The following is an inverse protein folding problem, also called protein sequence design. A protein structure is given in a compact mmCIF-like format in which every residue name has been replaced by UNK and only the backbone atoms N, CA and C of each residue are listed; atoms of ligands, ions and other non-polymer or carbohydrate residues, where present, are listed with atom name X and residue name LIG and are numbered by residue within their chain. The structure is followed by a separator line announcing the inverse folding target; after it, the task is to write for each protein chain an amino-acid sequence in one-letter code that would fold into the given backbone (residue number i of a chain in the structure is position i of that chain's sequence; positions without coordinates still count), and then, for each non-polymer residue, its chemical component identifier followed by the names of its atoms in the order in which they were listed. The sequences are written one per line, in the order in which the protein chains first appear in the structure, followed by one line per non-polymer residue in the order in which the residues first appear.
data_IF_275625430112
#
_entry.id   IF_275625430112
#
_cell.length_a   1.000
_cell.length_b   1.000
_cell.length_c   1.000
_cell.angle_alpha   90.00
_cell.angle_beta   90.00
_cell.angle_gamma   90.00
#
_symmetry.space_group_name_H-M   'P 1'
#
loop_
_entity.id
_entity.type
_entity.pdbx_description
1 polymer ?
#
# COMPACT_ATOMS: atom_id res chain seq x y z
N UNK A 1 32.74 -1.94 -18.98
CA UNK A 1 32.01 -1.86 -18.04
C UNK A 1 31.90 -1.39 -16.73
N UNK A 2 31.77 0.12 -16.90
CA UNK A 2 31.63 1.48 -16.12
C UNK A 2 30.06 0.75 -15.38
N UNK A 3 30.34 0.65 -14.09
CA UNK A 3 29.00 0.47 -13.25
C UNK A 3 29.33 1.88 -11.72
N UNK A 4 28.26 1.92 -10.99
CA UNK A 4 28.10 2.32 -10.13
C UNK A 4 27.38 1.92 -8.84
N UNK A 5 27.80 1.50 -7.60
CA UNK A 5 27.61 0.81 -6.94
C UNK A 5 27.27 1.94 -5.69
N UNK A 6 25.49 1.56 -5.23
CA UNK A 6 24.91 2.53 -4.60
C UNK A 6 24.12 2.07 -3.56
N UNK A 7 24.19 2.86 -1.98
CA UNK A 7 23.45 2.22 -0.78
C UNK A 7 22.11 2.93 -1.02
N UNK A 8 21.17 2.26 -0.97
CA UNK A 8 19.67 2.06 -0.73
C UNK A 8 18.92 1.66 0.68
N UNK A 9 17.91 2.62 0.66
CA UNK A 9 17.23 2.00 1.97
C UNK A 9 16.13 1.06 1.26
N UNK A 10 16.22 -0.27 2.45
CA UNK A 10 15.19 -1.48 2.33
C UNK A 10 14.30 -1.52 3.79
N UNK A 11 13.22 -2.27 3.31
CA UNK A 11 12.87 -3.03 4.64
C UNK A 11 12.70 -4.12 4.25
N UNK A 12 12.41 -4.90 5.66
CA UNK A 12 12.39 -6.36 5.53
C UNK A 12 10.82 -6.93 4.93
N UNK A 13 10.41 -7.61 3.89
CA UNK A 13 9.14 -8.58 4.25
C UNK A 13 8.31 -8.23 5.53
N UNK A 14 6.77 -7.71 5.56
CA UNK A 14 5.82 -7.72 6.49
C UNK A 14 4.50 -8.04 5.99
N UNK A 15 3.75 -8.53 6.64
CA UNK A 15 2.41 -9.01 6.31
C UNK A 15 1.32 -8.40 7.30
N UNK A 16 0.20 -7.14 6.64
CA UNK A 16 -0.88 -7.33 7.83
C UNK A 16 -1.47 -8.41 8.16
N UNK A 17 -2.25 -8.52 9.24
CA UNK A 17 -3.47 -9.50 9.73
C UNK A 17 -4.63 -8.47 9.52
N UNK A 18 -5.53 -9.25 8.90
CA UNK A 18 -7.22 -9.00 9.22
C UNK A 18 -7.92 -9.95 9.91
N UNK A 19 -8.85 -9.37 10.50
CA UNK A 19 -9.95 -10.13 11.20
C UNK A 19 -10.75 -9.06 10.97
N UNK A 20 -12.11 -9.36 9.92
CA UNK A 20 -12.68 -8.59 9.49
C UNK A 20 -14.11 -9.32 9.37
N UNK A 21 -15.27 -8.77 10.74
CA UNK A 21 -16.33 -9.49 11.05
C UNK A 21 -17.63 -9.04 9.63
N UNK A 22 -18.01 -9.60 9.00
CA UNK A 22 -19.88 -8.70 7.81
C UNK A 22 -20.84 -9.34 9.09
N UNK A 23 -21.28 -8.71 9.46
CA UNK A 23 -22.94 -8.87 10.13
C UNK A 23 -23.72 -9.30 8.85
N UNK A 24 -23.97 -8.55 7.48
CA UNK A 24 -24.37 -8.69 6.56
C UNK A 24 -24.99 -10.07 6.29
N UNK A 25 -25.86 -10.26 5.69
CA UNK A 25 -26.44 -12.21 5.17
C UNK A 25 -25.74 -12.03 3.99
N UNK A 26 -25.27 -11.68 3.08
CA UNK A 26 -24.65 -11.69 2.18
C UNK A 26 -23.13 -11.26 1.98
N UNK A 27 -22.61 -11.76 0.71
CA UNK A 27 -21.06 -11.11 0.50
C UNK A 27 -21.32 -9.86 0.43
N UNK A 28 -19.94 -9.34 0.46
CA UNK A 28 -19.92 -7.47 0.65
C UNK A 28 -18.70 -7.29 -0.29
N UNK A 29 -18.57 -6.15 -0.97
CA UNK A 29 -17.06 -6.18 -1.55
C UNK A 29 -16.98 -5.10 -0.76
N UNK A 30 -15.50 -4.87 0.05
CA UNK A 30 -14.91 -4.06 0.98
C UNK A 30 -13.64 -3.25 0.11
N UNK A 31 -13.49 -2.06 0.29
CA UNK A 31 -12.28 -1.49 -0.38
C UNK A 31 -11.13 -1.24 1.22
N UNK A 32 -10.32 -1.69 1.34
CA UNK A 32 -9.70 -1.65 2.54
C UNK A 32 -8.30 -0.80 2.33
N UNK A 33 -8.43 0.18 3.14
CA UNK A 33 -7.43 1.46 3.17
C UNK A 33 -6.35 0.83 4.05
N UNK A 34 -4.99 1.16 3.99
CA UNK A 34 -4.37 1.01 4.99
C UNK A 34 -2.85 2.52 4.78
N UNK A 35 -3.35 3.14 5.82
CA UNK A 35 -2.59 4.66 6.08
C UNK A 35 -1.08 4.08 7.46
N UNK A 36 -0.06 4.79 7.47
CA UNK A 36 0.81 5.06 8.40
C UNK A 36 1.15 6.70 8.57
N UNK A 37 0.59 6.69 10.15
CA UNK A 37 0.62 7.93 10.23
C UNK A 37 1.57 7.75 11.30
N UNK A 38 2.34 9.72 11.58
CA UNK A 38 3.32 9.96 12.84
C UNK A 38 2.65 10.05 13.95
N UNK A 39 3.00 9.37 15.23
CA UNK A 39 2.52 9.73 16.22
C UNK A 39 2.75 11.37 17.13
N UNK A 40 4.36 11.46 16.58
CA UNK A 40 4.45 13.25 17.05
C UNK A 40 5.79 13.45 16.29
N UNK A 41 5.75 14.71 16.20
CA UNK A 41 6.71 15.66 15.41
C UNK A 41 7.93 15.42 15.65
N UNK A 42 9.17 16.44 15.26
CA UNK A 42 9.86 16.31 15.82
C UNK A 42 10.79 16.85 16.91
N UNK A 43 9.58 17.19 18.25
CA UNK A 43 9.91 17.77 19.13
C UNK A 43 9.61 17.35 20.09
N UNK A 44 8.94 15.76 19.68
CA UNK A 44 7.93 15.48 20.67
C UNK A 44 6.93 15.65 20.98
N UNK A 45 6.11 16.95 20.18
CA UNK A 45 4.69 16.83 20.51
C UNK A 45 3.80 16.02 19.96
N UNK A 46 3.28 15.10 20.43
CA UNK A 46 1.92 14.36 20.02
C UNK A 46 0.96 14.97 19.00
N UNK A 47 1.18 14.34 17.98
CA UNK A 47 -0.57 14.89 16.38
C UNK A 47 -1.97 13.95 17.47
N UNK A 48 -2.49 15.04 17.24
CA UNK A 48 -4.24 14.65 17.29
C UNK A 48 -4.60 14.17 15.83
N UNK A 49 -5.54 13.93 15.77
CA UNK A 49 -6.03 13.32 14.42
C UNK A 49 -6.37 14.23 13.46
N UNK A 50 -6.55 16.06 13.65
CA UNK A 50 -6.59 16.76 12.31
C UNK A 50 -5.31 16.96 12.09
N UNK A 51 -4.16 17.07 13.21
CA UNK A 51 -2.87 17.76 12.86
C UNK A 51 -2.07 16.36 12.05
N UNK A 52 -2.62 15.52 12.93
CA UNK A 52 -1.43 14.04 12.14
C UNK A 52 -2.05 13.30 10.98
N UNK A 53 -3.25 14.29 10.74
CA UNK A 53 -4.31 13.25 9.25
C UNK A 53 -3.19 13.62 7.72
N UNK A 54 -2.51 14.54 7.76
CA UNK A 54 -2.08 15.40 6.82
C UNK A 54 -0.56 14.64 6.28
N UNK A 55 -0.40 13.78 7.62
CA UNK A 55 1.56 13.54 7.50
C UNK A 55 1.04 12.33 7.64
N UNK A 56 -0.10 11.05 7.26
CA UNK A 56 -0.20 10.00 7.05
C UNK A 56 0.35 9.98 5.59
N UNK A 57 0.96 8.40 5.31
CA UNK A 57 1.60 7.91 4.26
C UNK A 57 0.38 6.30 3.70
N UNK A 58 -0.20 6.41 2.77
CA UNK A 58 -0.77 5.71 2.23
C UNK A 58 0.39 4.39 1.70
N UNK A 59 -0.29 3.32 2.76
CA UNK A 59 0.82 1.96 2.47
C UNK A 59 0.10 1.21 1.38
N UNK A 60 -1.29 1.22 1.46
CA UNK A 60 -2.27 0.20 0.53
C UNK A 60 -3.58 0.58 0.36
N UNK A 61 -3.93 0.20 -0.85
CA UNK A 61 -5.33 0.23 -1.04
C UNK A 61 -6.01 -0.59 -2.37
N UNK A 62 -7.17 -1.91 -1.57
CA UNK A 62 -7.02 -2.95 -1.77
C UNK A 62 -8.49 -3.19 -1.51
N UNK A 63 -9.20 -4.20 -2.77
CA UNK A 63 -10.64 -4.57 -2.85
C UNK A 63 -10.73 -6.02 -2.56
N UNK A 64 -11.66 -6.44 -1.30
CA UNK A 64 -11.92 -8.00 -0.87
C UNK A 64 -13.18 -8.03 -0.46
N UNK A 65 -13.49 -9.44 -1.30
CA UNK A 65 -14.71 -10.00 -1.32
C UNK A 65 -14.76 -10.61 0.57
N UNK A 66 -15.71 -9.91 1.24
CA UNK A 66 -15.86 -10.39 2.43
C UNK A 66 -16.88 -11.33 2.69
N UNK A 67 -17.05 -12.19 3.30
CA UNK A 67 -18.17 -13.34 3.27
C UNK A 67 -18.98 -13.01 4.43
N UNK A 68 -20.27 -13.17 4.71
CA UNK A 68 -20.87 -13.25 6.13
C UNK A 68 -20.13 -14.01 7.38
N UNK A 69 -19.99 -13.28 8.51
CA UNK A 69 -19.68 -13.92 9.61
C UNK A 69 -18.09 -13.83 9.36
N UNK A 70 -16.89 -14.28 10.31
CA UNK A 70 -15.68 -14.08 10.94
C UNK A 70 -14.76 -14.36 9.22
N UNK A 71 -13.80 -13.18 8.64
CA UNK A 71 -13.27 -13.55 7.69
C UNK A 71 -11.53 -13.21 7.97
N UNK A 72 -11.04 -14.39 7.90
CA UNK A 72 -9.28 -13.87 8.50
C UNK A 72 -8.47 -14.07 7.37
N UNK A 73 -7.77 -13.03 6.51
CA UNK A 73 -6.75 -13.23 6.07
C UNK A 73 -5.31 -12.11 5.99
N UNK A 74 -4.45 -12.46 5.35
CA UNK A 74 -3.29 -12.05 5.24
C UNK A 74 -2.75 -10.96 4.04
N UNK A 75 -2.21 -9.94 4.15
CA UNK A 75 -1.72 -9.49 3.05
C UNK A 75 -0.29 -8.95 2.96
N UNK A 76 0.23 -9.51 2.25
CA UNK A 76 1.80 -9.11 2.57
C UNK A 76 2.22 -7.56 1.64
N UNK A 77 3.47 -6.70 2.59
CA UNK A 77 3.92 -5.80 2.12
C UNK A 77 4.11 -5.78 0.50
N UNK A 78 4.27 -6.96 -0.42
CA UNK A 78 4.91 -7.12 -1.72
C UNK A 78 3.77 -6.86 -2.55
N UNK A 79 2.57 -7.36 -2.22
CA UNK A 79 1.12 -6.78 -3.13
C UNK A 79 0.96 -5.76 -2.99
N UNK A 80 1.89 -4.44 -2.46
CA UNK A 80 0.93 -3.14 -1.78
C UNK A 80 0.48 -2.37 -3.05
N UNK A 81 -0.54 -1.55 -3.48
CA UNK A 81 -0.67 -1.10 -4.43
C UNK A 81 0.10 0.98 -4.42
N UNK A 82 0.43 0.69 -3.31
CA UNK A 82 1.17 2.14 -3.44
C UNK A 82 2.59 1.96 -4.02
N UNK A 83 3.26 1.11 -4.23
CA UNK A 83 4.62 0.35 -4.72
C UNK A 83 5.14 -0.49 -5.83
N UNK A 84 5.95 -0.20 -6.28
CA UNK A 84 6.70 -1.07 -7.06
C UNK A 84 7.70 -1.80 -7.27
N UNK A 85 8.26 -3.20 -7.80
CA UNK A 85 9.62 -3.55 -7.80
C UNK A 85 10.52 -2.74 -8.17
N UNK A 86 12.14 -3.44 -8.31
CA UNK A 86 12.63 -2.74 -8.97
C UNK A 86 12.65 -2.52 -10.34
N UNK A 87 12.97 -1.98 -11.46
CA UNK A 87 13.10 -1.96 -12.85
C UNK A 87 13.82 -2.48 -13.04
N UNK A 88 13.70 -3.89 -14.28
CA UNK A 88 14.80 -4.14 -14.57
C UNK A 88 15.79 -3.26 -15.05
N UNK A 89 17.33 -4.31 -15.22
CA UNK A 89 18.45 -3.72 -15.85
C UNK A 89 18.58 -3.42 -17.83
N UNK A 90 18.93 -2.43 -17.93
CA UNK A 90 18.70 -2.07 -19.79
C UNK A 90 19.74 -3.21 -20.42
N UNK A 91 20.59 -3.82 -19.27
CA UNK A 91 21.49 -5.38 -19.90
C UNK A 91 20.05 -6.76 -19.93
N UNK A 92 19.86 -6.67 -18.88
CA UNK A 92 18.68 -7.85 -18.48
C UNK A 92 17.70 -7.20 -19.49
N UNK A 93 17.14 -6.32 -19.75
CA UNK A 93 16.12 -6.57 -21.05
C UNK A 93 16.32 -6.71 -22.40
N UNK A 94 17.69 -6.05 -22.58
CA UNK A 94 18.25 -6.59 -24.07
C UNK A 94 18.39 -8.20 -23.88
N UNK A 95 18.81 -8.62 -23.28
CA UNK A 95 18.90 -10.15 -23.34
C UNK A 95 18.18 -10.71 -23.34
N UNK A 96 16.86 -10.21 -22.65
CA UNK A 96 15.37 -11.34 -22.76
C UNK A 96 14.96 -10.45 -24.10
N UNK A 97 15.24 -9.69 -24.61
CA UNK A 97 14.42 -9.50 -26.28
C UNK A 97 15.33 -10.29 -26.94
N UNK A 98 16.73 -10.18 -26.94
CA UNK A 98 17.77 -11.05 -27.94
C UNK A 98 17.47 -12.57 -28.23
N UNK A 99 17.35 -12.83 -26.65
CA UNK A 99 16.83 -14.49 -26.91
C UNK A 99 15.58 -14.86 -27.35
N UNK A 100 14.42 -13.96 -27.01
CA UNK A 100 13.29 -14.22 -27.78
C UNK A 100 13.19 -14.03 -29.24
N UNK A 101 13.79 -13.23 -29.79
CA UNK A 101 14.23 -12.51 -31.08
C UNK A 101 14.97 -14.10 -31.56
N UNK A 102 15.61 -14.51 -31.50
CA UNK A 102 16.28 -15.70 -31.47
C UNK A 102 15.92 -17.10 -31.64
N UNK A 103 15.36 -17.38 -30.95
CA UNK A 103 14.23 -18.45 -30.53
C UNK A 103 12.77 -18.31 -31.23
N UNK A 104 12.48 -16.98 -31.52
CA UNK A 104 11.08 -16.78 -31.92
C UNK A 104 9.88 -16.87 -31.54
N UNK A 105 10.15 -16.61 -29.79
CA UNK A 105 8.94 -16.83 -28.86
C UNK A 105 8.52 -15.28 -28.04
N UNK A 106 7.90 -14.93 -27.65
CA UNK A 106 7.65 -14.19 -26.13
C UNK A 106 8.52 -13.56 -25.71
N UNK A 107 9.10 -12.34 -25.32
CA UNK A 107 10.26 -12.16 -24.54
C UNK A 107 9.73 -12.54 -22.66
N UNK A 108 7.98 -12.80 -22.66
CA UNK A 108 7.66 -12.72 -21.49
C UNK A 108 8.29 -11.83 -20.45
N UNK A 109 7.93 -10.41 -20.82
CA UNK A 109 8.43 -9.33 -20.41
C UNK A 109 6.80 -9.14 -19.34
N UNK A 110 5.70 -9.69 -19.27
CA UNK A 110 4.60 -9.95 -18.09
C UNK A 110 4.97 -10.01 -16.81
N UNK A 111 5.99 -10.59 -16.88
CA UNK A 111 6.41 -10.35 -15.43
C UNK A 111 7.34 -9.41 -14.21
N UNK A 112 7.18 -8.09 -15.10
CA UNK A 112 7.47 -6.81 -15.16
C UNK A 112 6.42 -6.05 -14.76
N UNK A 113 6.21 -5.43 -13.81
CA UNK A 113 5.38 -4.45 -13.23
C UNK A 113 5.89 -2.51 -13.82
N UNK A 114 4.81 -2.38 -14.08
CA UNK A 114 4.65 -0.68 -13.93
C UNK A 114 5.84 -0.07 -13.44
N UNK A 115 6.70 0.94 -14.18
CA UNK A 115 7.31 1.76 -13.59
C UNK A 115 6.93 2.94 -13.01
N UNK A 116 6.05 3.57 -13.06
CA UNK A 116 5.15 3.94 -11.69
C UNK A 116 4.65 3.47 -10.53
N UNK A 117 5.19 4.01 -8.95
CA UNK A 117 5.03 3.84 -8.25
C UNK A 117 6.03 4.40 -7.17
N UNK A 118 5.84 4.31 -6.01
CA UNK A 118 6.80 4.33 -4.97
C UNK A 118 7.04 2.93 -5.23
N UNK A 119 9.22 3.18 -4.99
CA UNK A 119 9.46 1.67 -4.92
C UNK A 119 8.98 1.32 -3.57
N UNK A 120 9.36 -0.23 -3.93
CA UNK A 120 8.86 -1.13 -3.01
C UNK A 120 9.80 -0.88 -1.63
N UNK A 121 11.22 -0.83 -1.92
CA UNK A 121 12.41 -0.98 -0.44
C UNK A 121 12.23 0.38 0.23
N UNK A 122 11.07 1.19 -0.46
CA UNK A 122 10.50 3.15 0.12
C UNK A 122 9.51 2.47 1.06
N UNK A 123 8.59 1.74 0.87
CA UNK A 123 7.22 1.54 1.26
C UNK A 123 6.68 2.00 2.47
N UNK A 124 8.11 1.87 3.54
CA UNK A 124 8.03 2.34 4.46
C UNK A 124 9.18 3.69 5.02
N UNK A 125 8.90 4.16 5.97
CA UNK A 125 10.04 5.02 6.52
C UNK A 125 10.95 4.52 6.96
N UNK A 126 12.27 5.62 6.90
CA UNK A 126 13.17 4.33 7.83
C UNK A 126 13.48 4.08 9.07
N UNK A 127 12.53 5.08 10.15
CA UNK A 127 12.75 4.77 10.86
C UNK A 127 13.97 5.31 12.34
N UNK A 128 14.05 4.74 13.36
CA UNK A 128 15.45 5.04 14.01
C UNK A 128 15.71 4.18 14.55
N UNK A 129 16.74 3.84 15.02
CA UNK A 129 17.63 2.49 15.45
C UNK A 129 16.54 2.53 16.81
N UNK A 130 16.17 3.27 17.92
CA UNK A 130 15.61 3.10 18.92
C UNK A 130 14.19 2.47 18.34
N UNK A 131 13.52 2.43 17.34
CA UNK A 131 12.29 2.38 17.29
C UNK A 131 12.00 3.70 17.22
N UNK A 132 10.82 4.08 16.22
CA UNK A 132 9.98 4.95 15.47
C UNK A 132 8.76 4.86 15.94
N UNK A 133 7.56 5.33 16.30
CA UNK A 133 6.43 5.27 16.72
C UNK A 133 5.40 6.17 15.86
N UNK A 134 4.69 4.88 14.80
CA UNK A 134 3.63 5.33 14.13
C UNK A 134 2.18 4.53 14.65
N UNK A 135 0.91 5.06 14.10
CA UNK A 135 0.02 4.56 14.08
C UNK A 135 -0.50 4.37 13.01
N UNK A 136 -0.63 3.15 12.56
CA UNK A 136 -1.37 2.43 11.43
C UNK A 136 -2.64 2.10 11.47
N UNK A 137 -3.20 3.20 10.72
CA UNK A 137 -4.85 3.26 10.47
C UNK A 137 -5.17 2.11 9.20
N UNK A 138 -6.37 1.25 9.62
CA UNK A 138 -6.87 0.26 8.89
C UNK A 138 -8.64 1.18 8.82
N UNK A 139 -8.90 1.58 7.31
CA UNK A 139 -10.42 1.72 6.98
C UNK A 139 -10.69 0.43 6.08
N UNK A 140 -12.48 0.11 6.31
CA UNK A 140 -12.87 -0.90 5.62
C UNK A 140 -13.83 -0.43 5.38
N UNK A 141 -14.28 0.21 3.90
CA UNK A 141 -15.30 0.99 3.29
C UNK A 141 -15.77 0.16 2.17
N UNK A 142 -17.13 0.52 1.87
CA UNK A 142 -17.94 -0.05 1.12
C UNK A 142 -17.73 0.00 0.01
N UNK A 143 -17.26 -1.63 -0.67
CA UNK A 143 -16.42 -1.85 -1.82
C UNK A 143 -17.41 -1.41 -3.18
N UNK A 144 -18.50 -1.80 -2.89
CA UNK A 144 -19.53 -1.36 -4.14
C UNK A 144 -19.95 0.23 -4.45
N UNK A 145 -19.98 0.74 -3.45
CA UNK A 145 -20.25 2.87 -3.68
C UNK A 145 -18.89 3.14 -3.90
N UNK A 146 -17.79 2.64 -3.26
CA UNK A 146 -15.84 3.14 -3.97
C UNK A 146 -15.40 2.53 -5.19
N UNK A 147 -16.24 1.41 -5.79
CA UNK A 147 -15.49 0.74 -6.94
C UNK A 147 -15.78 1.34 -7.94
N UNK A 148 -15.28 2.02 -9.37
CA UNK A 148 -15.67 2.77 -10.31
C UNK A 148 -15.27 1.94 -11.54
N UNK A 149 -14.72 0.53 -11.43
CA UNK A 149 -14.01 -0.44 -12.46
C UNK A 149 -14.75 -1.72 -11.90
N UNK A 150 -15.06 -2.61 -12.85
CA UNK A 150 -15.44 -3.88 -12.56
C UNK A 150 -14.16 -5.12 -11.66
N UNK A 151 -14.63 -6.35 -11.82
CA UNK A 151 -13.40 -6.90 -11.31
C UNK A 151 -12.22 -6.61 -10.46
N UNK A 152 -12.34 -5.77 -9.70
CA UNK A 152 -11.04 -4.93 -9.01
C UNK A 152 -10.22 -6.17 -8.01
N UNK A 153 -10.89 -7.42 -7.81
CA UNK A 153 -10.34 -8.52 -7.24
C UNK A 153 -9.30 -8.86 -8.15
N UNK A 154 -9.11 -8.67 -9.23
CA UNK A 154 -7.96 -9.26 -10.03
C UNK A 154 -6.92 -8.39 -9.97
N UNK A 155 -5.34 -9.17 -9.49
CA UNK A 155 -4.49 -8.79 -9.29
C UNK A 155 -3.25 -7.65 -10.58
N UNK A 156 -4.08 -7.18 -11.36
CA UNK A 156 -3.56 -6.83 -12.12
C UNK A 156 -3.17 -5.34 -12.18
N UNK A 157 -4.44 -4.95 -11.23
CA UNK A 157 -4.20 -3.44 -10.60
C UNK A 157 -2.90 -3.19 -9.82
N UNK A 158 -1.95 -3.53 -10.13
CA UNK A 158 -0.64 -2.85 -9.75
C UNK A 158 -0.28 -1.38 -9.19
N UNK A 159 -0.14 -0.99 -8.52
CA UNK A 159 0.14 0.48 -8.76
C UNK A 159 -0.50 1.24 -8.30
N UNK A 160 -2.45 1.04 -8.58
CA UNK A 160 -3.06 2.07 -9.12
C UNK A 160 -3.19 2.89 -7.69
N UNK A 161 -2.97 2.86 -6.85
CA UNK A 161 -2.84 4.16 -5.35
C UNK A 161 -2.66 5.67 -5.90
N UNK A 162 -1.27 5.28 -6.63
CA UNK A 162 -0.70 6.79 -6.92
C UNK A 162 -0.45 7.08 -8.40
N UNK A 163 -0.91 5.58 -9.04
CA UNK A 163 -0.41 5.59 -10.32
C UNK A 163 -2.05 5.17 -11.62
N UNK A 164 -2.67 5.14 -10.86
CA UNK A 164 -4.15 5.05 -11.33
C UNK A 164 -4.39 3.36 -12.48
N UNK A 165 -4.56 3.18 -13.58
CA UNK A 165 -4.92 1.84 -14.16
C UNK A 165 -4.86 2.40 -15.93
N UNK A 166 -3.73 1.86 -16.54
CA UNK A 166 -3.78 2.26 -17.51
C UNK A 166 -4.70 2.18 -18.87
N UNK A 167 -5.36 3.35 -19.59
CA UNK A 167 -6.41 2.98 -20.09
C UNK A 167 -7.64 3.37 -19.78
N UNK A 168 -7.77 3.26 -18.61
CA UNK A 168 -8.84 3.07 -17.68
C UNK A 168 -9.02 4.17 -16.57
N UNK A 169 -10.13 4.60 -15.63
CA UNK A 169 -10.64 5.50 -14.99
C UNK A 169 -10.08 5.38 -13.75
N UNK A 170 -9.64 5.86 -12.75
CA UNK A 170 -9.43 5.72 -11.23
C UNK A 170 -9.77 4.62 -10.74
N UNK A 171 -9.85 3.90 -10.32
CA UNK A 171 -10.49 2.74 -9.80
C UNK A 171 -11.74 2.84 -8.61
N UNK A 172 -11.32 4.04 -7.83
CA UNK A 172 -11.69 4.36 -6.79
C UNK A 172 -12.36 5.55 -6.83
N UNK A 173 -13.68 6.00 -6.39
CA UNK A 173 -14.58 6.96 -7.16
C UNK A 173 -14.38 8.22 -5.68
N UNK A 174 -13.85 7.87 -4.49
CA UNK A 174 -13.62 7.90 -3.14
C UNK A 174 -12.36 9.29 -3.28
N UNK A 175 -12.43 10.45 -2.81
CA UNK A 175 -11.16 11.27 -3.38
C UNK A 175 -9.79 10.89 -2.75
N UNK A 176 -8.93 11.06 -3.12
CA UNK A 176 -7.14 10.52 -2.73
C UNK A 176 -7.52 11.07 -1.57
N UNK A 177 -6.90 10.04 -1.05
CA UNK A 177 -6.48 10.14 0.68
C UNK A 177 -7.94 10.10 1.83
N UNK A 178 -8.66 9.49 1.01
CA UNK A 178 -10.17 9.58 2.32
C UNK A 178 -9.82 8.30 2.44
N UNK A 179 -10.17 8.25 3.82
CA UNK A 179 -11.10 9.46 4.90
C UNK A 179 -10.24 10.45 4.95
N UNK A 180 -8.82 10.46 4.99
CA UNK A 180 -8.41 11.42 5.90
C UNK A 180 -8.01 13.06 5.19
N UNK A 181 -8.73 12.75 4.07
CA UNK A 181 -8.60 14.28 2.79
C UNK A 181 -9.60 15.19 3.97
N UNK A 182 -10.65 15.43 4.55
CA UNK A 182 -11.15 15.74 5.18
C UNK A 182 -10.53 16.16 6.34
N UNK A 183 -11.08 17.54 7.12
CA UNK A 183 -10.75 17.96 8.78
C UNK A 183 -11.64 16.64 9.32
N UNK A 184 -11.14 16.58 10.80
CA UNK A 184 -11.09 15.84 11.39
C UNK A 184 -11.23 16.15 13.23
N UNK A 185 -11.81 17.67 13.04
CA UNK A 185 -11.84 18.48 14.41
C UNK A 185 -12.44 17.13 15.44
N UNK A 186 -12.80 16.23 15.26
CA UNK A 186 -13.10 15.15 16.48
C UNK A 186 -12.80 13.83 16.46
N UNK A 187 -11.79 13.23 17.01
CA UNK A 187 -11.32 11.73 16.89
C UNK A 187 -12.43 10.50 17.11
N UNK A 188 -13.34 11.22 17.65
CA UNK A 188 -14.47 10.28 18.45
C UNK A 188 -15.13 9.64 17.03
N UNK A 189 -15.34 10.69 16.03
CA UNK A 189 -15.85 10.35 14.67
C UNK A 189 -15.32 9.16 13.98
N UNK A 190 -13.92 8.78 13.97
CA UNK A 190 -13.56 7.67 13.95
C UNK A 190 -13.72 6.30 14.96
N UNK A 191 -13.31 5.87 16.00
CA UNK A 191 -13.51 5.25 17.53
C UNK A 191 -15.02 5.27 17.52
N UNK A 192 -15.73 5.86 16.89
CA UNK A 192 -17.82 5.38 17.32
C UNK A 192 -17.82 4.64 15.90
N UNK A 193 -17.06 4.55 15.07
CA UNK A 193 -17.16 3.76 13.73
C UNK A 193 -16.43 2.03 13.97
N UNK A 194 -17.23 1.41 13.49
CA UNK A 194 -17.07 -0.38 13.61
C UNK A 194 -16.08 -0.90 12.29
N UNK A 195 -16.24 -0.18 11.28
CA UNK A 195 -14.79 -0.31 10.19
C UNK A 195 -13.81 0.16 10.34
N UNK A 196 -13.35 0.96 11.20
CA UNK A 196 -11.88 1.72 11.16
C UNK A 196 -11.69 0.90 13.01
N UNK A 197 -9.67 0.42 12.34
CA UNK A 197 -9.11 0.32 13.40
C UNK A 197 -7.56 1.01 13.44
N UNK A 198 -6.80 0.99 14.84
CA UNK A 198 -5.65 2.31 14.57
C UNK A 198 -4.91 0.73 15.46
N UNK A 199 -3.54 0.56 15.03
CA UNK A 199 -2.59 0.19 15.84
C UNK A 199 -1.24 0.75 16.06
N UNK A 200 -0.62 1.25 17.07
CA UNK A 200 0.47 1.29 17.22
C UNK A 200 1.90 0.55 16.65
N UNK A 201 2.35 0.68 16.17
CA UNK A 201 3.62 -0.58 15.33
C UNK A 201 4.71 0.99 15.32
N UNK A 202 6.00 0.14 15.64
CA UNK A 202 7.22 0.83 15.57
C UNK A 202 8.71 0.33 14.47
N UNK A 203 9.01 1.41 13.59
CA UNK A 203 10.16 0.76 13.01
C UNK A 203 11.52 1.24 13.41
N UNK A 204 12.21 0.22 13.22
CA UNK A 204 13.31 0.31 13.65
C UNK A 204 14.51 -0.30 12.50
N UNK A 205 15.44 1.23 12.34
CA UNK A 205 15.98 1.38 11.18
C UNK A 205 17.67 0.63 11.88
N UNK A 206 17.82 -0.58 10.78
CA UNK A 206 19.26 -1.51 11.31
C UNK A 206 20.04 -0.50 10.59
N UNK A 207 21.61 0.22 10.99
CA UNK A 207 22.60 0.47 10.45
C UNK A 207 23.37 -0.78 10.33
N UNK A 208 23.03 -1.02 8.58
CA UNK A 208 24.74 -1.89 8.16
C UNK A 208 25.82 -1.11 8.66
N UNK A 209 26.56 -2.38 9.00
CA UNK A 209 28.25 -2.37 9.43
C UNK A 209 28.97 -2.87 8.35
N UNK A 210 29.86 -1.99 7.86
CA UNK A 210 30.75 -2.30 6.55
C UNK A 210 31.78 -2.80 7.30
#
# INVERSE_FOLDING_TARGET
NLTAIIQRLNHKPFAYNFDIMNERSANALATIRVFLCPVADYNNVEYDAESGRWYCIDLDKFWRVVKPGNNHFERSSGESTAAVPDIPSFKTLIAKADHAYEFKHDPHLTEFTRSCGIPQRLLIPKGTVKGLKFQMWAFVTDGDYDAQLDDLEKDDYLSHSHCGVPGDKFPDKRPMGFPLDRRIPDARVFHGTTNFKNTEVNVFHRKTQY
#
